data_IF_765386434560
#
_entry.id   IF_765386434560
#
_cell.length_a   1.000
_cell.length_b   1.000
_cell.length_c   1.000
_cell.angle_alpha   90.00
_cell.angle_beta   90.00
_cell.angle_gamma   90.00
#
_symmetry.space_group_name_H-M   'P 1'
#
loop_
_entity.id
_entity.type
_entity.pdbx_description
1 polymer ?
#
# COMPACT_ATOMS: atom_id res chain seq x y z
N UNK A 1 -23.08 8.28 -17.26
CA UNK A 1 -22.67 9.40 -16.31
C UNK A 1 -21.46 9.00 -15.21
N UNK A 2 -20.65 9.24 -15.14
CA UNK A 2 -19.84 9.33 -13.72
C UNK A 2 -20.64 9.81 -12.84
N UNK A 3 -21.03 9.28 -11.62
CA UNK A 3 -20.91 10.57 -10.74
C UNK A 3 -20.33 10.86 -9.47
N UNK A 4 -19.34 10.53 -10.07
CA UNK A 4 -17.99 11.12 -9.64
C UNK A 4 -17.44 12.58 -9.99
N UNK A 5 -17.04 13.28 -9.02
CA UNK A 5 -16.08 14.24 -9.20
C UNK A 5 -14.56 14.25 -10.09
N UNK A 6 -14.15 14.85 -10.81
CA UNK A 6 -13.00 14.60 -11.87
C UNK A 6 -11.62 14.66 -10.25
N UNK A 7 -10.79 13.42 -10.58
CA UNK A 7 -9.78 13.32 -9.57
C UNK A 7 -9.22 14.40 -8.94
N UNK A 8 -9.01 14.22 -7.68
CA UNK A 8 -7.83 16.00 -7.24
C UNK A 8 -6.48 15.17 -7.33
N UNK A 9 -5.46 15.57 -7.76
CA UNK A 9 -3.71 14.95 -7.20
C UNK A 9 -4.03 15.62 -5.44
N UNK A 10 -3.21 14.71 -5.18
CA UNK A 10 -2.67 14.97 -3.76
C UNK A 10 -1.55 15.22 -3.55
N UNK A 11 -0.77 16.58 -2.94
CA UNK A 11 0.92 16.45 -3.26
C UNK A 11 1.08 16.10 -1.84
N UNK A 12 2.19 15.68 -1.45
CA UNK A 12 2.94 15.64 0.17
C UNK A 12 4.71 16.79 -0.45
N UNK A 13 4.85 17.68 0.55
CA UNK A 13 5.81 18.37 -0.14
C UNK A 13 6.90 17.82 1.38
N UNK A 14 8.68 17.98 0.81
CA UNK A 14 9.39 17.36 1.05
C UNK A 14 9.69 17.98 2.63
N UNK A 15 10.29 17.13 3.91
CA UNK A 15 10.33 17.70 5.01
C UNK A 15 11.71 18.94 4.43
N UNK A 16 11.82 20.33 5.49
CA UNK A 16 12.64 20.54 5.34
C UNK A 16 13.59 20.45 6.26
N UNK A 17 13.61 19.83 6.91
CA UNK A 17 14.00 19.44 8.53
C UNK A 17 14.94 17.78 7.94
N UNK A 18 14.64 17.01 7.85
CA UNK A 18 15.20 15.47 7.49
C UNK A 18 14.50 15.43 6.08
N UNK A 19 15.29 14.31 5.37
CA UNK A 19 15.52 13.60 4.08
C UNK A 19 16.19 12.62 4.06
N UNK A 20 15.22 11.19 4.00
CA UNK A 20 16.16 10.24 3.63
C UNK A 20 16.50 10.30 2.55
N UNK A 21 17.81 9.87 2.19
CA UNK A 21 18.11 9.78 0.72
C UNK A 21 18.72 8.20 0.88
N UNK A 22 18.78 7.16 1.51
CA UNK A 22 19.01 5.84 1.07
C UNK A 22 17.62 4.71 0.74
N UNK A 23 18.27 3.19 0.12
CA UNK A 23 17.28 2.53 0.03
C UNK A 23 16.33 2.53 1.11
N UNK A 24 14.96 2.24 0.73
CA UNK A 24 13.78 2.02 1.56
C UNK A 24 13.20 0.60 1.21
N UNK A 25 13.30 -0.54 2.16
CA UNK A 25 11.98 -1.24 1.66
C UNK A 25 10.78 -1.94 2.44
N UNK A 26 9.55 -1.98 2.03
CA UNK A 26 8.59 -1.72 2.13
C UNK A 26 8.02 -3.60 2.70
N UNK A 27 7.85 -4.09 3.38
CA UNK A 27 7.23 -5.40 3.98
C UNK A 27 5.30 -5.15 3.23
N UNK A 28 5.34 -5.56 2.75
CA UNK A 28 3.52 -5.76 2.39
C UNK A 28 3.07 -7.33 2.39
N UNK A 29 1.94 -7.56 2.59
CA UNK A 29 1.13 -8.78 2.84
C UNK A 29 -0.49 -7.72 2.43
N UNK A 30 -1.78 -8.82 1.81
CA UNK A 30 -2.96 -8.95 2.13
C UNK A 30 -3.52 -7.94 3.29
N UNK A 31 -3.11 -7.79 4.58
CA UNK A 31 -3.30 -6.71 5.77
C UNK A 31 -3.11 -5.27 5.57
N UNK A 32 -2.24 -5.03 4.30
CA UNK A 32 -1.98 -3.56 4.47
C UNK A 32 -2.57 -3.01 3.59
N UNK A 33 -3.77 -2.67 4.22
CA UNK A 33 -5.88 -2.14 3.83
C UNK A 33 -5.87 -0.87 3.99
N UNK A 34 -6.43 -0.30 3.46
CA UNK A 34 -6.96 1.39 3.55
C UNK A 34 -5.91 2.10 3.30
N UNK A 35 -6.03 2.77 4.55
CA UNK A 35 -4.96 4.02 5.29
C UNK A 35 -3.25 3.50 5.11
N UNK A 36 -3.07 1.52 5.10
CA UNK A 36 -1.75 1.48 5.00
C UNK A 36 -1.83 1.42 3.43
N UNK A 37 -2.69 1.04 2.88
CA UNK A 37 -2.75 1.03 1.37
C UNK A 37 -2.08 2.16 0.72
N UNK A 38 -2.55 3.25 0.81
CA UNK A 38 -2.56 4.61 0.88
C UNK A 38 -0.93 5.03 1.02
N UNK A 39 -0.27 4.50 2.64
CA UNK A 39 0.79 4.96 2.64
C UNK A 39 1.68 4.21 1.55
N UNK A 40 1.65 3.21 1.17
CA UNK A 40 2.63 2.23 0.10
C UNK A 40 2.61 2.90 -1.24
N UNK A 41 1.01 3.12 -1.59
CA UNK A 41 0.87 4.24 -2.99
C UNK A 41 1.60 5.33 -2.87
N UNK A 42 1.65 6.31 -1.69
CA UNK A 42 2.36 7.45 -1.70
C UNK A 42 4.09 7.00 -1.68
N UNK A 43 4.57 6.24 -1.14
CA UNK A 43 5.57 5.95 -0.92
C UNK A 43 6.69 5.96 -2.43
N UNK A 44 5.44 4.73 -2.85
CA UNK A 44 6.26 4.31 -4.50
C UNK A 44 5.61 5.56 -5.75
N UNK A 45 5.13 6.50 -5.00
CA UNK A 45 5.18 7.28 -6.13
C UNK A 45 6.24 8.42 -6.02
N UNK A 46 7.27 8.28 -5.32
CA UNK A 46 8.58 8.88 -4.66
C UNK A 46 9.22 8.08 -6.41
N UNK A 47 9.53 9.09 -7.20
CA UNK A 47 10.52 8.52 -8.60
C UNK A 47 11.76 8.97 -8.23
N UNK A 48 12.60 8.24 -7.14
CA UNK A 48 14.21 8.01 -6.88
C UNK A 48 14.91 6.64 -7.06
N UNK A 49 14.02 5.81 -7.38
CA UNK A 49 14.61 4.33 -7.40
C UNK A 49 14.84 3.51 -6.01
N UNK A 50 14.60 4.46 -4.94
CA UNK A 50 15.31 3.66 -3.73
C UNK A 50 14.26 3.13 -3.07
N UNK A 51 12.91 2.70 -3.26
CA UNK A 51 11.73 2.41 -2.31
C UNK A 51 11.35 1.38 -3.31
N UNK A 52 11.27 0.15 -2.38
CA UNK A 52 11.57 -1.30 -3.25
C UNK A 52 10.26 -2.08 -2.02
N UNK A 53 9.20 -2.25 -2.78
CA UNK A 53 8.25 -3.32 -2.07
C UNK A 53 8.11 -4.84 -2.39
N UNK A 54 8.25 -5.35 -0.61
CA UNK A 54 8.47 -6.80 -0.96
C UNK A 54 7.82 -7.79 -0.12
N UNK A 55 7.00 -8.71 -0.75
CA UNK A 55 6.22 -9.67 0.18
C UNK A 55 4.97 -10.24 -1.03
N UNK A 56 3.99 -9.90 -0.69
CA UNK A 56 2.55 -9.86 -1.19
C UNK A 56 1.80 -8.67 -1.84
N UNK A 57 1.02 -8.33 -2.28
CA UNK A 57 -0.22 -7.62 -2.86
C UNK A 57 -0.57 -6.69 -1.25
N UNK A 58 -0.80 -5.56 -1.59
CA UNK A 58 -1.49 -5.11 -0.50
C UNK A 58 -3.31 -5.32 -0.70
N UNK A 59 -4.00 -4.97 0.35
CA UNK A 59 -5.00 -5.61 0.44
C UNK A 59 -6.42 -4.94 0.02
N UNK A 60 -6.05 -3.36 -0.97
CA UNK A 60 -6.44 -2.39 -1.29
C UNK A 60 -7.42 -1.75 -0.16
N UNK A 61 -8.72 -1.51 -0.70
CA UNK A 61 -9.45 -1.11 -0.07
C UNK A 61 -9.45 0.81 0.20
N UNK A 62 -8.45 1.40 -0.42
CA UNK A 62 -8.48 2.97 -0.41
C UNK A 62 -10.10 3.26 -0.78
N UNK A 63 -9.95 4.66 0.17
CA UNK A 63 -11.00 5.60 -0.22
C UNK A 63 -11.52 5.93 1.42
N UNK A 64 -12.60 7.21 1.19
CA UNK A 64 -13.56 7.71 2.77
C UNK A 64 -14.58 6.26 2.50
N UNK A 65 -14.79 5.37 4.07
CA UNK A 65 -15.49 4.88 3.89
C UNK A 65 -16.99 5.58 4.41
N UNK A 66 -18.16 5.51 3.59
CA UNK A 66 -19.58 5.84 3.95
C UNK A 66 -20.33 4.56 4.46
N UNK A 67 -20.71 4.55 5.40
CA UNK A 67 -22.04 4.17 6.39
C UNK A 67 -23.55 4.52 6.35
N UNK A 68 -23.92 3.30 5.96
CA UNK A 68 -25.43 3.84 5.59
C UNK A 68 -26.37 2.72 6.49
N UNK A 69 -27.31 2.85 7.27
CA UNK A 69 -27.99 2.10 7.88
C UNK A 69 -29.52 1.86 6.95
N UNK A 70 -29.81 0.23 7.18
CA UNK A 70 -30.94 -0.39 6.37
C UNK A 70 -31.91 -0.48 7.38
N UNK A 71 -33.37 -0.64 7.33
CA UNK A 71 -34.51 -0.54 7.43
C UNK A 71 -34.53 -0.89 8.89
N UNK A 72 -33.79 -2.41 8.55
CA UNK A 72 -34.02 -3.33 9.42
C UNK A 72 -32.77 -3.06 10.86
N UNK A 73 -32.45 -1.87 10.67
CA UNK A 73 -30.88 -1.73 11.81
C UNK A 73 -29.60 -2.28 11.10
N UNK A 74 -29.36 -2.99 10.20
CA UNK A 74 -28.40 -2.97 9.72
C UNK A 74 -27.37 -2.32 8.99
N UNK A 75 -26.08 -1.88 8.91
CA UNK A 75 -25.30 -1.17 8.73
C UNK A 75 -24.34 -1.89 7.61
N UNK A 76 -24.78 -0.91 6.20
CA UNK A 76 -23.68 -1.28 5.25
C UNK A 76 -22.57 -0.36 5.45
N UNK A 77 -21.28 -0.74 4.86
CA UNK A 77 -20.03 0.01 4.68
C UNK A 77 -19.53 -0.07 3.43
N UNK A 78 -19.07 1.10 2.82
CA UNK A 78 -18.38 1.07 1.82
C UNK A 78 -17.51 2.47 1.36
N UNK A 79 -16.37 1.74 0.12
CA UNK A 79 -15.60 3.16 -0.17
C UNK A 79 -16.66 4.11 -1.04
N UNK A 80 -15.96 5.33 -0.55
CA UNK A 80 -17.24 6.46 -1.49
C UNK A 80 -16.25 7.05 -2.69
N UNK A 81 -15.01 6.68 -2.14
CA UNK A 81 -14.02 8.31 -3.22
C UNK A 81 -12.97 7.35 -3.23
N UNK A 82 -13.23 6.60 -4.78
CA UNK A 82 -12.07 6.27 -5.58
C UNK A 82 -10.97 6.88 -5.62
N UNK A 83 -9.75 5.56 -5.14
CA UNK A 83 -8.17 6.72 -5.22
C UNK A 83 -7.50 5.43 -5.76
N UNK A 84 -6.48 6.66 -6.76
CA UNK A 84 -5.67 6.32 -7.82
C UNK A 84 -4.64 6.42 -7.22
N UNK A 85 -3.25 5.90 -8.28
CA UNK A 85 -2.05 5.90 -7.76
C UNK A 85 -1.68 6.94 -9.10
N UNK A 86 -0.33 7.36 -9.51
CA UNK A 86 0.13 8.45 -10.19
C UNK A 86 -0.48 8.26 -11.43
N UNK A 87 -0.27 7.05 -12.22
CA UNK A 87 -1.12 6.80 -13.92
C UNK A 87 -2.27 6.33 -13.85
N UNK A 88 -2.96 7.23 -12.31
CA UNK A 88 -4.84 6.29 -12.90
C UNK A 88 -5.21 5.50 -12.85
N UNK A 89 -4.09 4.32 -12.32
CA UNK A 89 -4.59 2.92 -11.72
C UNK A 89 -5.61 2.68 -10.10
N UNK A 90 -6.78 2.37 -10.34
CA UNK A 90 -7.42 2.26 -9.41
C UNK A 90 -6.53 1.33 -8.07
N UNK A 91 -6.80 2.21 -7.03
CA UNK A 91 -5.73 1.27 -5.54
C UNK A 91 -6.79 0.24 -4.56
N UNK A 92 -8.18 0.14 -5.33
CA UNK A 92 -9.16 -0.60 -4.72
C UNK A 92 -8.88 -2.05 -4.38
N UNK A 93 -8.13 -2.72 -5.52
CA UNK A 93 -7.70 -4.19 -5.53
C UNK A 93 -6.42 -4.62 -4.88
N UNK A 94 -5.70 -3.13 -4.41
CA UNK A 94 -4.41 -3.38 -3.72
C UNK A 94 -3.13 -3.11 -4.28
N UNK A 95 -1.72 -3.04 -3.94
CA UNK A 95 -0.29 -2.60 -4.89
C UNK A 95 0.23 -3.47 -4.96
N UNK A 96 0.37 -4.37 -6.14
CA UNK A 96 1.28 -5.68 -7.08
C UNK A 96 2.98 -5.24 -5.84
N UNK A 97 3.73 -6.01 -5.29
CA UNK A 97 5.23 -5.66 -4.47
C UNK A 97 5.92 -5.52 -6.38
N UNK A 98 6.98 -5.10 -6.19
CA UNK A 98 8.24 -5.27 -6.98
C UNK A 98 8.79 -6.71 -7.19
N UNK A 99 9.08 -7.39 -5.98
CA UNK A 99 9.53 -8.28 -5.45
C UNK A 99 7.99 -9.14 -4.23
N UNK A 100 7.71 -10.31 -4.87
CA UNK A 100 6.70 -11.23 -5.01
C UNK A 100 7.29 -12.31 -4.07
N UNK A 101 7.13 -12.65 -2.66
CA UNK A 101 7.92 -13.61 -1.65
C UNK A 101 6.42 -13.80 -0.72
N UNK A 102 6.73 -14.81 -0.46
CA UNK A 102 5.87 -15.46 0.66
C UNK A 102 6.87 -15.82 1.82
N UNK A 103 6.41 -16.25 3.28
CA UNK A 103 7.25 -17.17 4.33
C UNK A 103 7.23 -18.16 3.69
N UNK A 104 8.27 -19.07 3.80
CA UNK A 104 8.71 -20.10 3.54
C UNK A 104 8.89 -21.23 4.65
N UNK A 105 7.94 -22.61 4.24
CA UNK A 105 7.82 -23.65 5.56
C UNK A 105 9.54 -23.81 6.19
N UNK A 106 10.21 -23.62 5.36
CA UNK A 106 11.68 -24.16 6.22
C UNK A 106 12.05 -22.70 7.32
N UNK A 107 12.09 -21.43 6.27
CA UNK A 107 12.44 -20.28 7.38
C UNK A 107 11.56 -20.25 8.43
N UNK A 108 10.15 -20.47 8.21
CA UNK A 108 8.84 -20.45 9.58
C UNK A 108 9.79 -21.90 11.10
N UNK A 109 10.10 -22.76 10.07
CA UNK A 109 10.73 -24.08 10.83
C UNK A 109 11.46 -23.55 12.00
N UNK A 110 12.34 -22.64 10.89
CA UNK A 110 13.60 -22.00 11.82
C UNK A 110 13.49 -20.44 12.89
N UNK A 111 12.16 -20.25 12.70
CA UNK A 111 12.16 -19.21 13.37
C UNK A 111 12.21 -17.81 12.90
N UNK A 112 12.81 -18.10 11.60
CA UNK A 112 13.22 -16.86 10.51
C UNK A 112 11.92 -16.15 9.98
N UNK A 113 11.95 -14.99 9.50
CA UNK A 113 11.19 -13.97 8.31
C UNK A 113 12.03 -13.92 7.19
N UNK A 114 10.91 -14.82 6.05
CA UNK A 114 11.66 -14.66 4.91
C UNK A 114 11.56 -13.29 4.72
N UNK A 115 10.68 -12.45 4.57
CA UNK A 115 10.49 -10.96 4.30
C UNK A 115 11.16 -9.93 4.72
N UNK A 116 12.15 -10.54 5.82
CA UNK A 116 12.83 -9.95 6.63
C UNK A 116 13.83 -10.21 6.12
N UNK A 117 14.23 -11.13 6.04
CA UNK A 117 16.04 -11.92 5.25
C UNK A 117 15.88 -11.38 3.97
N UNK A 118 15.28 -11.19 3.23
CA UNK A 118 15.32 -10.54 1.97
C UNK A 118 15.37 -9.28 1.91
N UNK A 119 14.55 -8.63 2.65
CA UNK A 119 15.28 -6.92 3.11
C UNK A 119 16.46 -6.40 3.39
N UNK A 120 16.92 -7.26 4.11
CA UNK A 120 18.48 -7.41 4.57
C UNK A 120 19.31 -7.24 3.50
N UNK A 121 19.01 -8.23 2.74
CA UNK A 121 19.58 -8.66 1.70
C UNK A 121 19.72 -7.04 0.65
N UNK A 122 18.74 -7.11 0.22
CA UNK A 122 18.25 -5.68 -0.61
C UNK A 122 19.30 -4.88 0.31
N UNK A 123 19.00 -4.33 1.45
CA UNK A 123 19.49 -2.99 2.33
C UNK A 123 21.51 -3.31 2.23
N UNK A 124 22.00 -4.51 1.74
CA UNK A 124 23.39 -5.00 1.76
C UNK A 124 23.99 -4.86 0.60
N UNK A 125 23.30 -4.27 -0.34
CA UNK A 125 24.12 -3.94 -1.83
C UNK A 125 23.86 -2.63 -2.22
#
# INVERSE_FOLDING_TARGET
HSDFSKPEPIYLEPSNRIRWQKKVVILTNRRCYSATNDFVNLMRSIDNGNIIQVGDQTGGGSGLPFTSELPNGWSIRFSASPHFDKNMQPLEEGILPDIDIDMTEEDQSKHKDTLIEKAFEILSE
#
